data_IF_333585120689
#
_entry.id   IF_333585120689
#
_cell.length_a   1.000
_cell.length_b   1.000
_cell.length_c   1.000
_cell.angle_alpha   90.00
_cell.angle_beta   90.00
_cell.angle_gamma   90.00
#
_symmetry.space_group_name_H-M   'P 1'
#
loop_
_entity.id
_entity.type
_entity.pdbx_description
1 polymer ?
#
# COMPACT_ATOMS: atom_id res chain seq x y z
N UNK A 1 -26.07 -40.02 5.28
CA UNK A 1 -24.82 -39.67 5.66
C UNK A 1 -24.23 -40.24 6.98
N UNK A 2 -22.72 -40.93 6.56
CA UNK A 2 -22.13 -41.34 7.46
C UNK A 2 -21.26 -39.94 8.80
N UNK A 3 -20.91 -39.73 9.64
CA UNK A 3 -19.67 -39.23 10.20
C UNK A 3 -18.65 -38.72 8.94
N UNK A 4 -17.98 -40.13 8.52
CA UNK A 4 -16.88 -40.07 8.18
C UNK A 4 -16.86 -39.35 6.80
N UNK A 5 -18.06 -39.32 5.95
CA UNK A 5 -18.29 -38.56 5.00
C UNK A 5 -18.64 -36.59 5.46
N UNK A 6 -19.01 -36.79 6.60
CA UNK A 6 -19.34 -34.71 7.38
C UNK A 6 -17.73 -34.54 7.21
N UNK A 7 -16.68 -35.55 8.05
CA UNK A 7 -15.51 -35.00 8.44
C UNK A 7 -14.45 -34.65 7.21
N UNK A 8 -14.81 -35.73 6.11
CA UNK A 8 -14.17 -35.25 4.70
C UNK A 8 -15.10 -33.73 3.75
N UNK A 9 -15.92 -33.99 3.89
CA UNK A 9 -16.99 -32.50 3.31
C UNK A 9 -16.26 -31.43 4.04
N UNK A 10 -16.14 -31.35 5.59
CA UNK A 10 -15.83 -30.35 5.98
C UNK A 10 -14.75 -29.98 5.72
N UNK A 11 -13.30 -30.78 5.87
CA UNK A 11 -11.83 -30.76 4.77
C UNK A 11 -11.83 -30.40 3.91
N UNK A 12 -13.02 -30.63 3.07
CA UNK A 12 -13.06 -30.00 1.50
C UNK A 12 -13.54 -29.01 1.81
N UNK A 13 -14.15 -28.04 2.30
CA UNK A 13 -14.58 -26.95 2.39
C UNK A 13 -13.61 -25.91 2.96
N UNK A 14 -12.93 -26.58 3.69
CA UNK A 14 -11.99 -25.41 4.63
C UNK A 14 -10.94 -25.71 3.35
N UNK A 15 -10.48 -26.81 3.04
CA UNK A 15 -9.45 -26.58 1.53
C UNK A 15 -9.77 -25.35 0.54
N UNK A 16 -10.83 -25.54 0.34
CA UNK A 16 -11.72 -24.78 -0.91
C UNK A 16 -11.43 -22.85 -0.27
N UNK A 17 -11.60 -22.82 0.54
CA UNK A 17 -11.62 -21.57 1.17
C UNK A 17 -10.27 -20.96 1.30
N UNK A 18 -9.49 -22.11 1.80
CA UNK A 18 -7.74 -21.50 2.13
C UNK A 18 -7.56 -21.12 0.63
N UNK A 19 -7.66 -21.64 -0.55
CA UNK A 19 -7.29 -22.07 -2.12
C UNK A 19 -7.97 -20.83 -2.11
N UNK A 20 -9.45 -20.46 -2.23
CA UNK A 20 -9.97 -19.45 -2.38
C UNK A 20 -9.49 -17.89 -1.89
N UNK A 21 -9.22 -17.85 -0.44
CA UNK A 21 -8.33 -16.82 0.14
C UNK A 21 -7.04 -16.95 -0.19
N UNK A 22 -5.93 -17.28 -0.50
CA UNK A 22 -4.93 -17.70 -1.44
C UNK A 22 -5.13 -16.88 -2.62
N UNK A 23 -5.58 -17.60 -3.25
CA UNK A 23 -5.61 -16.85 -4.83
C UNK A 23 -6.20 -15.42 -4.94
N UNK A 24 -7.35 -15.52 -4.24
CA UNK A 24 -7.17 -13.50 -4.03
C UNK A 24 -5.68 -12.71 -3.10
N UNK A 25 -5.35 -13.38 -2.69
CA UNK A 25 -4.07 -12.66 -2.13
C UNK A 25 -3.10 -12.91 -3.35
N UNK A 26 -2.96 -13.76 -4.48
CA UNK A 26 -2.13 -13.74 -5.28
C UNK A 26 -2.71 -12.60 -6.51
N UNK A 27 -4.22 -12.19 -6.21
CA UNK A 27 -4.44 -11.50 -7.30
C UNK A 27 -4.24 -10.00 -7.06
N UNK A 28 -4.51 -9.58 -5.50
CA UNK A 28 -4.37 -8.55 -5.19
C UNK A 28 -2.34 -8.11 -5.17
N UNK A 29 -1.64 -9.13 -5.06
CA UNK A 29 -0.23 -8.90 -5.12
C UNK A 29 0.30 -8.64 -6.45
N UNK A 30 -0.59 -9.08 -7.55
CA UNK A 30 -0.29 -8.85 -8.89
C UNK A 30 -1.05 -7.54 -9.48
N UNK A 31 -1.99 -7.17 -8.70
CA UNK A 31 -2.43 -5.81 -8.65
C UNK A 31 -1.27 -4.66 -8.65
N UNK A 32 -0.87 -4.61 -7.17
CA UNK A 32 0.51 -4.29 -6.61
C UNK A 32 1.57 -3.75 -7.40
N UNK A 33 2.13 -5.23 -7.98
CA UNK A 33 3.08 -5.78 -8.37
C UNK A 33 2.74 -4.84 -9.86
N UNK A 34 1.42 -4.80 -11.02
CA UNK A 34 1.38 -3.82 -11.90
C UNK A 34 1.90 -2.52 -11.48
N UNK A 35 1.18 -1.94 -10.52
CA UNK A 35 0.85 -0.59 -10.20
C UNK A 35 2.74 -0.26 -9.76
N UNK A 36 3.69 -1.20 -9.32
CA UNK A 36 4.54 -0.92 -9.17
C UNK A 36 5.57 -0.72 -10.43
N UNK A 37 5.27 -1.93 -11.19
CA UNK A 37 6.20 -1.63 -12.47
C UNK A 37 5.98 -0.84 -13.76
N UNK A 38 4.15 0.01 -13.55
CA UNK A 38 4.20 1.32 -14.22
C UNK A 38 4.77 2.40 -13.11
N UNK A 39 4.64 2.14 -12.32
CA UNK A 39 4.99 3.47 -11.72
C UNK A 39 6.40 3.52 -12.26
N UNK A 40 7.13 2.54 -11.52
CA UNK A 40 9.07 3.10 -12.24
C UNK A 40 9.14 3.12 -13.82
N UNK A 41 8.07 2.75 -14.46
CA UNK A 41 8.27 2.99 -16.01
C UNK A 41 8.30 4.65 -16.03
N UNK A 42 7.39 5.24 -15.79
CA UNK A 42 7.22 6.42 -15.19
C UNK A 42 8.19 7.34 -14.95
N UNK A 43 8.36 7.02 -13.78
CA UNK A 43 9.47 7.77 -13.00
C UNK A 43 10.66 7.49 -13.72
N UNK A 44 11.09 6.45 -14.73
CA UNK A 44 12.26 6.43 -15.37
C UNK A 44 12.59 7.89 -16.37
N UNK A 45 11.35 8.32 -16.80
CA UNK A 45 11.15 9.13 -17.71
C UNK A 45 10.95 10.13 -17.16
N UNK A 46 10.06 10.56 -15.71
CA UNK A 46 9.23 11.74 -15.29
C UNK A 46 10.10 11.59 -13.83
N UNK A 47 11.00 11.44 -12.97
CA UNK A 47 11.06 11.38 -11.78
C UNK A 47 10.33 12.03 -10.83
N UNK A 48 10.02 13.22 -11.07
CA UNK A 48 9.12 14.30 -10.73
C UNK A 48 7.60 13.40 -10.21
N UNK A 49 7.01 12.53 -11.02
CA UNK A 49 5.77 12.04 -11.12
C UNK A 49 4.97 11.53 -9.91
N UNK A 50 3.83 11.82 -9.75
CA UNK A 50 3.31 11.25 -8.01
C UNK A 50 1.93 11.03 -8.92
N UNK A 51 1.26 11.35 -9.40
CA UNK A 51 -0.19 10.87 -10.17
C UNK A 51 0.00 10.49 -11.30
N UNK A 52 -0.86 9.51 -11.51
CA UNK A 52 -1.34 9.18 -13.30
C UNK A 52 -2.87 9.57 -12.69
N UNK A 53 -3.54 10.82 -13.54
CA UNK A 53 -4.91 11.50 -14.14
C UNK A 53 -5.97 10.52 -15.25
N UNK A 54 -6.73 9.98 -15.17
CA UNK A 54 -7.45 9.72 -15.57
C UNK A 54 -8.94 9.58 -15.74
N UNK A 55 -9.95 9.66 -16.50
CA UNK A 55 -11.80 9.27 -16.15
C UNK A 55 -11.74 7.73 -16.24
N UNK A 56 -12.88 7.48 -15.30
CA UNK A 56 -13.31 6.20 -14.60
C UNK A 56 -14.79 6.21 -15.90
N UNK A 57 -14.97 5.45 -16.65
CA UNK A 57 -16.55 4.86 -16.76
C UNK A 57 -17.10 3.77 -16.33
N UNK A 58 -17.53 4.18 -14.86
CA UNK A 58 -17.96 3.01 -14.10
C UNK A 58 -19.28 1.81 -15.01
N UNK A 59 -19.78 2.06 -15.86
CA UNK A 59 -20.66 1.05 -16.84
C UNK A 59 -19.98 -0.12 -17.55
N UNK A 60 -19.05 0.83 -18.17
CA UNK A 60 -17.83 -0.21 -19.38
C UNK A 60 -16.42 -0.65 -18.42
N UNK A 61 -16.56 0.06 -17.19
CA UNK A 61 -14.75 0.11 -16.71
C UNK A 61 -13.87 0.27 -17.45
N UNK A 62 -13.92 1.32 -18.25
CA UNK A 62 -13.15 1.76 -18.87
C UNK A 62 -12.57 2.63 -18.45
N UNK A 63 -10.96 2.93 -18.90
CA UNK A 63 -10.70 4.43 -17.77
C UNK A 63 -9.98 4.91 -19.49
N UNK A 64 -9.84 6.37 -19.23
CA UNK A 64 -8.99 7.19 -20.58
C UNK A 64 -8.37 8.06 -19.40
N UNK A 65 -7.06 7.48 -20.01
CA UNK A 65 -6.03 8.46 -20.04
C UNK A 65 -5.96 9.58 -20.49
N UNK A 66 -5.58 10.11 -19.36
CA UNK A 66 -5.21 12.15 -19.15
C UNK A 66 -3.79 12.03 -19.57
N UNK A 67 -3.36 11.95 -18.56
CA UNK A 67 -1.83 12.14 -18.34
C UNK A 67 -1.23 11.81 -16.91
N UNK A 68 0.25 12.55 -16.67
CA UNK A 68 0.88 12.23 -15.72
C UNK A 68 1.01 13.53 -14.39
N UNK A 69 0.69 13.61 -13.25
CA UNK A 69 1.04 15.28 -12.77
C UNK A 69 2.18 14.59 -11.40
N UNK A 70 2.65 16.06 -11.44
CA UNK A 70 3.71 16.08 -10.31
C UNK A 70 3.51 16.29 -8.84
N UNK A 71 4.16 16.52 -7.63
CA UNK A 71 3.59 16.58 -6.83
C UNK A 71 3.09 18.09 -6.35
N UNK A 72 1.75 18.47 -5.50
CA UNK A 72 1.25 19.63 -5.15
C UNK A 72 1.94 20.06 -4.64
N UNK A 73 2.57 22.10 -5.23
CA UNK A 73 3.98 22.64 -4.43
C UNK A 73 3.51 23.65 -3.61
N UNK A 74 2.06 23.80 -2.95
CA UNK A 74 1.46 24.06 -1.92
C UNK A 74 0.38 24.08 -1.59
N UNK A 75 -0.29 23.53 -0.65
CA UNK A 75 -1.61 22.99 0.22
C UNK A 75 -3.19 23.47 -1.01
N UNK A 76 -2.63 24.72 -1.45
CA UNK A 76 -3.50 26.10 -1.88
C UNK A 76 -3.31 25.83 -3.71
N UNK A 77 -2.21 24.66 -4.06
CA UNK A 77 -1.56 25.05 -5.41
C UNK A 77 -2.05 23.52 -6.11
N UNK A 78 -2.15 23.56 -7.44
CA UNK A 78 -2.80 22.58 -8.67
C UNK A 78 -1.75 21.67 -8.59
N UNK A 79 -2.07 20.16 -8.76
CA UNK A 79 -0.53 19.39 -8.93
C UNK A 79 -0.27 19.64 -10.48
N UNK A 80 0.81 20.05 -10.59
CA UNK A 80 1.53 20.40 -12.08
C UNK A 80 1.29 19.39 -13.17
N UNK A 81 0.64 19.91 -14.18
CA UNK A 81 0.72 18.74 -15.67
C UNK A 81 2.59 18.63 -15.89
N UNK A 82 3.29 17.28 -15.90
CA UNK A 82 4.17 16.78 -16.16
C UNK A 82 3.87 16.62 -17.96
N UNK A 83 3.22 15.51 -18.24
CA UNK A 83 3.10 15.15 -19.36
C UNK A 83 1.38 14.84 -19.81
N UNK A 84 0.36 15.44 -20.98
CA UNK A 84 -0.42 15.58 -20.94
C UNK A 84 -0.94 14.49 -22.22
N UNK A 85 -1.62 13.56 -22.05
CA UNK A 85 -1.91 12.21 -23.55
C UNK A 85 -1.96 13.02 -24.37
N UNK A 86 -1.28 12.72 -25.59
CA UNK A 86 -1.77 13.35 -27.22
C UNK A 86 -0.38 14.37 -27.38
N UNK A 87 0.69 14.07 -25.75
CA UNK A 87 1.66 15.20 -26.36
C UNK A 87 2.80 14.38 -27.22
N UNK A 88 3.01 14.34 -28.13
CA UNK A 88 3.60 13.64 -29.46
C UNK A 88 4.95 13.70 -29.13
N UNK A 89 5.57 14.85 -28.73
CA UNK A 89 6.74 15.26 -28.29
C UNK A 89 7.33 14.78 -27.01
N UNK A 90 6.73 14.18 -26.00
CA UNK A 90 7.00 13.67 -25.01
C UNK A 90 7.26 12.34 -24.85
N UNK A 91 8.72 11.87 -24.08
CA UNK A 91 8.60 10.40 -23.95
C UNK A 91 7.73 9.29 -23.31
N UNK A 92 7.20 10.09 -22.68
CA UNK A 92 5.85 8.81 -21.86
C UNK A 92 4.80 8.97 -23.06
N UNK A 93 4.58 9.15 -23.90
CA UNK A 93 3.76 9.07 -24.95
C UNK A 93 3.76 7.92 -25.81
N UNK A 94 5.33 7.40 -25.62
CA UNK A 94 5.60 5.93 -26.22
C UNK A 94 5.59 4.79 -25.51
N UNK A 95 4.79 4.96 -24.26
CA UNK A 95 4.34 4.16 -23.14
C UNK A 95 2.91 4.78 -22.79
N UNK A 96 2.75 5.50 -23.54
CA UNK A 96 0.69 5.78 -22.91
C UNK A 96 -0.19 4.92 -23.14
N UNK A 97 -0.22 3.93 -24.06
CA UNK A 97 -0.83 2.43 -24.09
C UNK A 97 -0.51 2.26 -23.15
N UNK A 98 0.43 1.44 -22.60
CA UNK A 98 1.08 0.74 -21.73
C UNK A 98 0.18 0.93 -20.47
N UNK A 99 0.57 2.52 -20.37
CA UNK A 99 0.04 3.21 -18.65
C UNK A 99 -1.72 3.10 -18.58
N UNK A 100 -2.03 3.45 -20.03
CA UNK A 100 -3.68 3.16 -19.48
C UNK A 100 -3.91 1.60 -19.36
N UNK A 101 -3.30 0.34 -20.05
CA UNK A 101 -3.87 -0.69 -19.77
C UNK A 101 -3.18 -1.21 -18.25
N UNK A 102 -1.81 -0.63 -17.70
CA UNK A 102 -1.22 -1.53 -16.52
C UNK A 102 -2.54 -0.37 -15.08
N UNK A 103 -2.77 0.60 -15.51
CA UNK A 103 -3.60 1.06 -14.88
C UNK A 103 -5.16 0.45 -14.44
N UNK A 104 -5.58 0.43 -15.78
CA UNK A 104 -7.04 -0.76 -15.56
C UNK A 104 -6.75 -2.50 -15.34
N UNK A 105 -5.27 -2.94 -15.52
CA UNK A 105 -5.09 -3.82 -15.30
C UNK A 105 -4.98 -4.29 -13.76
N UNK A 106 -4.43 -2.99 -13.01
CA UNK A 106 -4.37 -2.65 -11.66
C UNK A 106 -5.47 -2.60 -11.11
N UNK A 107 -6.53 -1.86 -11.70
CA UNK A 107 -7.56 -1.08 -11.12
C UNK A 107 -9.31 -2.45 -11.52
N UNK A 108 -8.49 -3.14 -12.45
CA UNK A 108 -9.99 -4.26 -12.66
C UNK A 108 -10.32 -5.10 -11.61
N UNK A 109 -9.83 -5.28 -10.58
CA UNK A 109 -10.66 -6.13 -9.40
C UNK A 109 -11.41 -4.98 -8.32
N UNK A 110 -12.27 -5.08 -8.32
CA UNK A 110 -13.35 -4.41 -7.28
C UNK A 110 -12.73 -4.51 -6.07
N UNK A 111 -11.69 -5.53 -5.57
CA UNK A 111 -11.34 -5.18 -4.30
C UNK A 111 -9.95 -4.98 -4.67
N UNK A 112 -9.39 -4.42 -5.51
CA UNK A 112 -8.24 -4.26 -5.53
C UNK A 112 -7.64 -3.39 -4.63
N UNK A 113 -6.46 -3.75 -3.79
CA UNK A 113 -6.02 -2.54 -3.24
C UNK A 113 -5.29 -1.26 -3.83
N UNK A 114 -4.98 -1.15 -5.25
CA UNK A 114 -4.87 0.14 -6.14
C UNK A 114 -5.90 1.38 -6.03
N UNK A 115 -7.36 0.61 -5.78
CA UNK A 115 -8.47 1.45 -5.17
C UNK A 115 -7.89 2.76 -4.05
N UNK A 116 -7.23 1.92 -3.26
CA UNK A 116 -7.31 2.90 -1.95
C UNK A 116 -6.41 3.62 -2.26
N UNK A 117 -5.35 3.89 -3.19
CA UNK A 117 -4.53 4.72 -3.88
C UNK A 117 -5.27 5.97 -4.25
N UNK A 118 -6.25 5.67 -5.18
CA UNK A 118 -7.17 6.64 -5.99
C UNK A 118 -7.84 7.56 -5.17
N UNK A 119 -8.12 9.02 -5.44
CA UNK A 119 -8.91 9.95 -5.17
C UNK A 119 -9.22 10.71 -6.01
N UNK A 120 -10.48 11.55 -5.86
CA UNK A 120 -11.06 12.65 -6.39
C UNK A 120 -10.13 13.53 -6.68
N UNK A 121 -9.85 14.05 -8.28
CA UNK A 121 -8.86 15.51 -8.59
C UNK A 121 -10.20 16.64 -7.76
N UNK A 122 -9.96 17.16 -6.86
CA UNK A 122 -10.64 18.42 -6.55
C UNK A 122 -10.62 19.74 -7.37
N UNK A 123 -9.40 19.28 -8.10
CA UNK A 123 -9.13 20.88 -9.07
C UNK A 123 -9.81 20.78 -10.22
N UNK A 124 -9.97 19.59 -10.92
CA UNK A 124 -10.82 18.97 -11.67
C UNK A 124 -12.28 18.22 -11.52
N UNK A 125 -13.71 18.40 -12.05
CA UNK A 125 -15.09 17.98 -11.56
C UNK A 125 -14.77 16.49 -12.38
N UNK A 126 -14.17 16.18 -13.24
CA UNK A 126 -14.03 15.07 -14.15
C UNK A 126 -13.06 13.73 -13.79
N UNK A 127 -12.07 14.08 -13.04
CA UNK A 127 -10.86 13.17 -13.37
C UNK A 127 -10.48 12.75 -11.90
N UNK A 128 -10.22 11.22 -12.00
CA UNK A 128 -9.41 11.00 -11.21
C UNK A 128 -8.01 10.90 -11.24
N UNK A 129 -7.21 10.75 -9.80
CA UNK A 129 -6.12 10.99 -9.13
C UNK A 129 -5.71 9.08 -9.02
N UNK A 130 -4.70 8.41 -9.23
CA UNK A 130 -3.78 7.60 -8.63
C UNK A 130 -2.63 8.02 -8.38
N UNK A 131 -2.23 7.69 -6.97
CA UNK A 131 -1.01 7.74 -6.83
C UNK A 131 0.03 6.88 -6.64
N UNK A 132 0.90 7.10 -7.26
CA UNK A 132 2.19 6.40 -8.08
C UNK A 132 2.89 5.90 -6.09
N UNK A 133 2.72 4.54 -6.05
CA UNK A 133 3.66 3.84 -4.81
C UNK A 133 4.98 4.98 -4.85
N UNK A 134 5.20 5.27 -3.51
CA UNK A 134 6.46 5.55 -3.28
C UNK A 134 7.66 4.33 -3.78
N UNK A 135 8.81 4.66 -4.22
CA UNK A 135 9.93 4.14 -4.16
C UNK A 135 10.68 3.27 -3.16
N UNK A 136 10.43 3.78 -2.03
CA UNK A 136 10.69 3.35 -0.77
C UNK A 136 9.32 3.55 0.45
N UNK A 137 8.57 2.41 0.11
CA UNK A 137 7.07 2.37 0.94
C UNK A 137 7.83 2.63 2.80
N UNK A 138 8.67 2.21 3.04
CA UNK A 138 9.50 1.70 4.65
C UNK A 138 9.93 2.99 4.83
N UNK A 139 10.80 4.07 3.76
CA UNK A 139 11.33 5.28 4.24
C UNK A 139 9.38 6.20 4.59
N UNK A 140 8.69 6.19 3.83
CA UNK A 140 7.41 6.80 3.67
C UNK A 140 6.97 6.31 5.43
N UNK A 141 6.97 5.33 5.46
CA UNK A 141 6.16 5.14 6.75
C UNK A 141 7.10 5.85 7.37
N UNK A 142 8.20 5.94 7.81
CA UNK A 142 9.57 6.08 9.13
C UNK A 142 9.03 7.42 8.79
N UNK A 143 8.60 8.26 7.71
CA UNK A 143 8.70 9.87 7.89
C UNK A 143 6.97 10.15 8.52
N UNK A 144 6.54 9.67 8.06
CA UNK A 144 4.68 9.70 8.34
C UNK A 144 4.61 9.65 10.00
N UNK A 145 5.51 7.96 10.49
CA UNK A 145 5.37 7.76 11.23
C UNK A 145 6.45 9.26 12.66
N UNK A 146 7.32 9.19 11.92
CA UNK A 146 8.29 10.75 12.69
C UNK A 146 7.67 11.66 12.62
N UNK A 147 6.74 12.16 11.94
CA UNK A 147 6.10 13.24 12.15
C UNK A 147 5.09 13.41 14.24
N UNK A 148 4.78 12.46 13.96
CA UNK A 148 3.83 11.91 15.33
C UNK A 148 4.75 11.44 16.45
N UNK A 149 6.02 10.73 16.13
CA UNK A 149 6.95 9.46 17.15
C UNK A 149 8.00 9.61 16.53
N UNK A 150 8.73 11.17 17.12
CA UNK A 150 10.44 11.30 16.71
C UNK A 150 11.29 10.42 16.66
N UNK A 151 11.35 9.43 17.48
CA UNK A 151 12.46 8.55 18.37
C UNK A 151 11.40 7.23 18.11
N UNK A 152 11.07 7.30 17.22
CA UNK A 152 10.65 6.16 16.24
C UNK A 152 11.50 5.15 15.37
N UNK A 153 11.68 4.17 16.08
CA UNK A 153 13.23 3.28 15.90
C UNK A 153 12.58 1.79 14.62
N UNK A 154 11.11 1.19 15.58
CA UNK A 154 10.33 0.50 14.34
C UNK A 154 8.80 0.55 14.51
N UNK A 155 7.94 0.17 14.28
CA UNK A 155 6.81 -0.07 14.03
C UNK A 155 6.03 -1.72 14.21
N UNK A 156 5.07 -1.67 14.76
CA UNK A 156 4.44 -3.49 15.08
C UNK A 156 3.37 -3.03 13.97
N UNK A 157 3.63 -4.34 13.56
CA UNK A 157 2.22 -4.42 12.44
C UNK A 157 1.27 -5.60 12.64
N UNK A 158 0.06 -5.56 12.15
CA UNK A 158 -0.48 -6.74 12.22
C UNK A 158 -1.43 -7.13 11.51
N UNK A 159 -0.86 -7.65 10.27
CA UNK A 159 -0.99 -8.40 9.50
C UNK A 159 -2.53 -9.36 9.03
N UNK A 160 -3.40 -9.46 10.07
CA UNK A 160 -4.68 -9.69 10.30
C UNK A 160 -5.09 -8.94 9.19
N UNK A 161 -6.56 -9.67 8.58
CA UNK A 161 -7.77 -8.95 7.80
C UNK A 161 -7.03 -7.89 6.76
N UNK A 162 -7.22 -8.10 5.62
CA UNK A 162 -6.93 -7.03 4.32
C UNK A 162 -5.42 -6.48 4.44
N UNK A 163 -4.41 -6.84 4.88
CA UNK A 163 -3.50 -6.01 4.46
C UNK A 163 -2.38 -5.83 5.62
N UNK A 164 -3.39 -4.82 6.57
CA UNK A 164 -2.21 -5.21 7.97
C UNK A 164 -2.03 -3.75 7.91
N UNK A 165 -1.86 -3.24 9.71
CA UNK A 165 -2.11 -2.31 10.51
C UNK A 165 -0.66 -2.14 11.26
N UNK A 166 -0.50 -0.95 11.97
CA UNK A 166 0.65 -0.15 13.00
C UNK A 166 -0.46 -0.55 14.20
N UNK A 167 -0.15 -1.29 14.82
CA UNK A 167 -0.55 -1.54 16.11
C UNK A 167 0.10 -1.08 17.14
N UNK A 168 1.39 -0.83 16.85
CA UNK A 168 2.36 -0.30 18.08
C UNK A 168 3.66 0.26 17.55
N UNK A 169 4.16 1.30 18.03
CA UNK A 169 5.52 2.08 17.76
C UNK A 169 6.91 1.77 18.66
N UNK A 170 7.52 1.55 18.13
CA UNK A 170 8.79 1.40 19.10
C UNK A 170 9.63 2.99 19.28
N UNK A 171 9.96 3.41 20.13
CA UNK A 171 10.84 4.62 20.29
C UNK A 171 12.07 4.15 21.76
N UNK A 172 13.20 4.89 20.39
CA UNK A 172 14.68 5.03 21.89
C UNK A 172 13.90 6.13 23.36
N UNK A 173 15.08 5.37 23.83
CA UNK A 173 14.24 6.18 25.25
C UNK A 173 15.23 7.50 25.44
N UNK A 174 15.26 8.69 25.43
CA UNK A 174 16.15 9.34 26.15
C UNK A 174 17.33 9.25 26.65
N UNK A 175 17.63 8.40 28.02
CA UNK A 175 18.17 8.30 28.97
C UNK A 175 18.90 7.02 28.68
N UNK A 176 18.99 6.48 27.75
CA UNK A 176 19.58 5.01 26.76
C UNK A 176 19.01 4.03 27.69
N UNK A 177 17.79 3.92 27.93
CA UNK A 177 17.30 2.74 28.43
C UNK A 177 16.73 2.34 27.18
N UNK A 178 16.18 0.53 27.38
CA UNK A 178 16.20 -0.35 26.38
C UNK A 178 14.82 0.39 25.92
N UNK A 179 14.87 0.30 24.19
CA UNK A 179 13.77 0.77 23.63
C UNK A 179 11.83 0.22 24.00
N UNK A 180 11.03 0.96 24.56
CA UNK A 180 10.41 1.04 25.05
C UNK A 180 9.11 1.05 23.53
N UNK A 181 8.33 0.15 23.88
CA UNK A 181 6.60 -0.33 22.79
C UNK A 181 5.49 1.13 23.37
N UNK A 182 5.16 1.60 22.49
CA UNK A 182 4.04 2.56 22.75
C UNK A 182 2.83 1.61 22.14
N UNK A 183 1.84 0.99 23.01
CA UNK A 183 0.54 -0.07 22.38
C UNK A 183 -0.12 0.88 22.22
N UNK A 184 -0.16 1.78 21.02
CA UNK A 184 -1.12 2.32 20.21
C UNK A 184 -0.68 3.92 19.81
N UNK A 185 -0.60 3.96 18.72
CA UNK A 185 0.34 4.95 18.19
C UNK A 185 -0.56 5.92 18.36
N UNK A 186 -0.04 7.54 19.05
CA UNK A 186 -0.96 8.71 18.42
C UNK A 186 -1.15 9.72 17.23
N UNK A 187 -1.66 8.58 16.01
CA UNK A 187 -1.87 9.59 14.71
C UNK A 187 -2.94 9.91 14.37
N UNK A 188 -2.83 11.03 13.65
CA UNK A 188 -4.01 11.97 12.90
C UNK A 188 -4.63 11.11 11.91
N UNK A 189 -5.93 10.72 11.73
CA UNK A 189 -6.75 10.25 11.27
C UNK A 189 -6.01 10.20 9.75
N UNK A 190 -5.83 11.36 8.77
CA UNK A 190 -5.11 10.99 7.61
C UNK A 190 -4.02 10.07 7.35
N UNK A 191 -2.87 10.51 8.18
CA UNK A 191 -1.91 9.70 8.71
C UNK A 191 -2.36 8.15 8.79
N UNK A 192 -3.03 7.34 10.09
CA UNK A 192 -2.96 6.41 9.88
C UNK A 192 -3.51 5.38 9.00
N UNK A 193 -4.45 6.55 8.33
CA UNK A 193 -4.86 5.64 6.79
C UNK A 193 -4.14 5.42 5.57
N UNK A 194 -2.85 6.47 5.75
CA UNK A 194 -1.88 6.67 4.64
C UNK A 194 -1.07 5.37 5.19
N UNK A 195 -0.64 5.69 6.39
CA UNK A 195 0.20 4.37 6.91
C UNK A 195 -0.09 3.17 6.42
N UNK A 196 -1.28 2.63 7.17
CA UNK A 196 -2.34 1.37 6.62
C UNK A 196 -2.29 0.97 5.16
N UNK A 197 -2.12 1.85 4.57
CA UNK A 197 -2.44 1.48 3.21
C UNK A 197 -0.75 1.48 2.57
N UNK A 198 0.45 1.98 3.07
CA UNK A 198 1.53 1.27 2.91
C UNK A 198 1.86 0.32 3.23
N UNK A 199 1.67 0.09 4.43
CA UNK A 199 2.01 -1.33 4.83
C UNK A 199 1.16 -2.33 4.77
N UNK A 200 -0.31 -2.22 4.35
CA UNK A 200 -0.53 -3.15 3.52
C UNK A 200 -0.19 -3.62 2.02
N UNK A 201 0.27 -2.58 1.58
CA UNK A 201 1.08 -2.68 -0.22
C UNK A 201 2.59 -3.40 0.57
N UNK A 202 3.03 -3.31 1.69
CA UNK A 202 4.55 -3.93 2.36
C UNK A 202 4.40 -5.54 2.41
N UNK A 203 2.92 -5.63 3.10
CA UNK A 203 2.69 -7.29 3.27
C UNK A 203 2.04 -7.66 2.19
N UNK A 204 1.25 -7.28 1.43
CA UNK A 204 0.90 -7.92 0.38
C UNK A 204 1.73 -8.03 -0.79
N UNK A 205 2.80 -7.96 -0.99
CA UNK A 205 4.06 -7.83 -2.13
C UNK A 205 5.18 -8.62 -1.36
N UNK A 206 5.21 -10.42 -1.91
CA UNK A 206 6.32 -11.02 -1.18
C UNK A 206 7.81 -10.12 -0.78
N UNK A 207 8.58 -9.65 -1.86
CA UNK A 207 9.37 -9.19 -1.67
C UNK A 207 9.65 -7.87 -0.72
N UNK A 208 8.82 -7.22 -0.49
CA UNK A 208 8.65 -6.02 0.59
C UNK A 208 8.57 -6.54 1.71
N UNK A 209 7.65 -7.85 1.94
CA UNK A 209 7.30 -8.57 3.66
C UNK A 209 8.52 -9.14 3.62
N UNK A 210 9.21 -9.52 2.86
CA UNK A 210 10.90 -10.36 3.23
C UNK A 210 12.14 -9.40 3.48
N UNK A 211 11.88 -8.31 2.77
CA UNK A 211 12.87 -7.18 2.86
C UNK A 211 12.71 -6.64 4.17
N UNK A 212 11.27 -6.13 4.58
CA UNK A 212 10.87 -5.16 5.75
C UNK A 212 9.90 -6.01 6.88
N UNK A 213 9.92 -6.93 6.90
CA UNK A 213 9.61 -7.74 8.16
C UNK A 213 10.20 -8.52 8.49
N UNK A 214 10.39 -8.15 10.00
CA UNK A 214 10.83 -9.32 10.85
C UNK A 214 10.03 -9.99 11.79
N UNK A 215 9.90 -11.02 12.28
CA UNK A 215 9.04 -11.87 13.30
C UNK A 215 9.63 -11.10 14.34
N UNK A 216 8.67 -11.20 15.39
CA UNK A 216 8.94 -10.42 17.20
C UNK A 216 9.30 -11.13 17.57
N UNK A 217 10.16 -11.02 18.88
CA UNK A 217 10.84 -11.56 19.62
C UNK A 217 9.77 -11.83 20.34
N UNK A 218 9.98 -13.18 21.50
CA UNK A 218 9.58 -14.12 22.44
C UNK A 218 9.29 -12.93 23.60
N UNK A 219 7.86 -12.47 23.56
CA UNK A 219 7.49 -11.82 24.92
C UNK A 219 6.89 -10.46 24.83
N UNK A 220 6.56 -10.33 23.46
CA UNK A 220 5.47 -8.90 23.06
C UNK A 220 3.61 -9.64 23.31
N UNK A 221 3.51 -8.50 24.64
CA UNK A 221 1.69 -9.22 24.95
C UNK A 221 0.99 -7.85 23.84
N UNK A 222 0.45 -8.53 22.80
CA UNK A 222 -0.46 -7.98 22.05
C UNK A 222 -1.44 -7.68 22.74
N UNK A 223 -2.45 -6.31 21.95
CA UNK A 223 -2.99 -5.43 22.93
C UNK A 223 -4.36 -5.84 22.88
N UNK A 224 -4.37 -6.81 22.62
CA UNK A 224 -5.72 -8.04 22.47
C UNK A 224 -5.59 -9.52 22.42
N UNK A 225 -4.35 -10.07 23.51
CA UNK A 225 -4.53 -11.30 23.89
C UNK A 225 -2.86 -11.55 23.74
N UNK A 226 -2.40 -12.60 24.85
CA UNK A 226 -1.15 -13.10 25.23
C UNK A 226 -0.29 -14.25 23.87
N UNK A 227 -0.98 -14.19 22.30
CA UNK A 227 -0.80 -15.08 21.49
C UNK A 227 0.77 -14.33 20.90
N UNK A 228 1.83 -15.02 20.76
CA UNK A 228 2.39 -14.88 19.48
C UNK A 228 1.87 -15.45 18.46
N UNK A 229 1.41 -14.55 17.98
CA UNK A 229 0.74 -14.98 16.38
C UNK A 229 1.90 -14.67 15.10
N UNK A 230 2.18 -15.46 14.51
CA UNK A 230 3.24 -14.88 12.85
C UNK A 230 2.25 -14.12 12.09
N UNK A 231 1.15 -13.50 12.60
CA UNK A 231 0.89 -12.09 11.75
C UNK A 231 1.32 -11.28 12.16
N UNK A 232 1.83 -11.02 13.42
CA UNK A 232 2.74 -10.01 13.97
C UNK A 232 3.84 -9.76 13.76
N UNK A 233 4.28 -8.37 13.05
CA UNK A 233 6.15 -8.48 12.94
C UNK A 233 6.09 -7.13 12.78
N UNK A 234 7.78 -7.31 13.03
CA UNK A 234 8.21 -6.12 13.67
C UNK A 234 8.75 -5.39 12.17
N UNK A 235 8.20 -4.10 12.02
CA UNK A 235 8.81 -3.55 10.58
C UNK A 235 10.03 -2.20 10.93
N UNK A 236 11.52 -2.46 10.91
CA UNK A 236 12.17 -1.52 11.20
C UNK A 236 12.26 -0.19 10.23
N UNK A 237 12.12 1.05 11.33
CA UNK A 237 12.28 1.99 10.17
C UNK A 237 13.58 2.73 9.73
N UNK A 238 14.14 2.94 8.51
CA UNK A 238 15.25 3.32 8.43
C UNK A 238 15.35 4.11 8.91
N UNK A 239 16.83 4.88 9.26
CA UNK A 239 17.50 5.94 10.27
C UNK A 239 17.25 7.15 9.49
N UNK A 240 16.58 8.07 10.01
CA UNK A 240 16.72 9.49 9.85
C UNK A 240 18.52 9.77 8.72
N UNK A 241 18.20 10.13 7.78
CA UNK A 241 19.52 10.90 7.19
C UNK A 241 20.27 12.09 7.94
#
# INVERSE_FOLDING_TARGET
MTPAVCDQLAVLAQQREELDAERRRFEKAYCLAVLDHISARIRALCPEAVYVTFDYNGKTRSLELAGVLGAQPSPLGTCPWLWENGDDEHPLEEIAVDIELDVQSALAPYDSPAWATVVRNSASDSNWLLELPPADRAARVADLIRGHHPAATAVIVDSRAGGGRVIGVIEEQADGGAPAPVARPRLSAPCDDAVTRLVAQVVLLPPLADRHLMPLTRGFAHPYGSSVSDQVRLMPLPPTA
#
